data_IF_489599921221
#
_entry.id   IF_489599921221
#
_cell.length_a   1.000
_cell.length_b   1.000
_cell.length_c   1.000
_cell.angle_alpha   90.00
_cell.angle_beta   90.00
_cell.angle_gamma   90.00
#
_symmetry.space_group_name_H-M   'P 1'
#
loop_
_entity.id
_entity.type
_entity.pdbx_description
1 polymer ?
#
# COMPACT_ATOMS: atom_id res chain seq x y z
N UNK A 1 -70.75 -1.18 -28.05
CA UNK A 1 -69.95 -2.27 -28.77
C UNK A 1 -68.03 -1.91 -28.28
N UNK A 2 -67.57 -2.33 -27.62
CA UNK A 2 -66.02 -2.40 -27.45
C UNK A 2 -65.59 -1.16 -26.64
N UNK A 3 -64.88 -0.95 -25.00
CA UNK A 3 -63.65 -0.31 -24.74
C UNK A 3 -62.48 -0.81 -25.22
N UNK A 4 -61.61 0.29 -25.89
CA UNK A 4 -60.47 0.39 -25.58
C UNK A 4 -59.39 0.86 -24.90
N UNK A 5 -58.96 0.23 -23.46
CA UNK A 5 -57.96 0.71 -22.87
C UNK A 5 -56.77 0.85 -23.60
N UNK A 6 -56.24 1.82 -24.09
CA UNK A 6 -54.88 2.19 -24.00
C UNK A 6 -53.74 1.97 -22.93
N UNK A 7 -53.23 0.74 -22.97
CA UNK A 7 -51.71 1.03 -22.28
C UNK A 7 -51.12 1.01 -22.87
N UNK A 8 -50.51 1.87 -22.22
CA UNK A 8 -49.34 2.86 -22.32
C UNK A 8 -47.86 2.22 -21.45
N UNK A 9 -47.66 1.37 -22.38
CA UNK A 9 -46.67 0.20 -21.97
C UNK A 9 -45.19 1.21 -22.02
N UNK A 10 -44.78 1.64 -21.04
CA UNK A 10 -43.59 2.56 -20.58
C UNK A 10 -42.74 1.24 -20.65
N UNK A 11 -41.77 1.57 -21.61
CA UNK A 11 -40.53 0.55 -22.21
C UNK A 11 -39.39 1.71 -20.96
N UNK A 12 -39.61 1.21 -20.27
CA UNK A 12 -38.32 1.46 -19.25
C UNK A 12 -37.37 0.23 -19.85
N UNK A 13 -36.10 0.74 -20.92
CA UNK A 13 -35.37 -0.10 -21.13
C UNK A 13 -34.45 0.24 -20.49
N UNK A 14 -33.88 -0.55 -19.07
CA UNK A 14 -32.76 -0.49 -18.56
C UNK A 14 -31.56 -1.00 -19.00
N UNK A 15 -30.83 -0.24 -19.53
CA UNK A 15 -29.58 -1.09 -20.48
C UNK A 15 -29.08 -0.72 -18.97
N UNK A 16 -28.90 -1.64 -18.50
CA UNK A 16 -27.68 -2.35 -17.68
C UNK A 16 -26.45 -2.57 -18.37
N UNK A 17 -25.83 -1.42 -18.72
CA UNK A 17 -24.69 -1.67 -19.16
C UNK A 17 -23.31 -1.48 -18.14
N UNK A 18 -23.28 -3.11 -18.23
CA UNK A 18 -22.19 -3.65 -17.19
C UNK A 18 -21.24 -2.40 -16.74
N UNK A 19 -21.28 -1.68 -15.81
CA UNK A 19 -19.98 -0.79 -15.38
C UNK A 19 -19.29 -1.48 -14.64
N UNK A 20 -18.23 -1.98 -15.24
CA UNK A 20 -16.89 -2.43 -14.87
C UNK A 20 -16.77 -1.82 -13.29
N UNK A 21 -16.45 -2.69 -12.38
CA UNK A 21 -15.92 -1.84 -10.78
C UNK A 21 -14.14 -1.29 -11.70
N UNK A 22 -14.39 -0.39 -11.03
CA UNK A 22 -13.12 0.49 -10.72
C UNK A 22 -12.02 -0.38 -9.76
N UNK A 23 -10.73 -0.67 -9.99
CA UNK A 23 -9.98 -1.57 -8.83
C UNK A 23 -8.93 -0.26 -9.25
N UNK A 24 -8.23 0.04 -8.08
CA UNK A 24 -6.72 0.54 -7.70
C UNK A 24 -5.86 -0.02 -7.33
N UNK A 25 -4.86 -0.30 -7.98
CA UNK A 25 -3.52 -1.13 -7.40
C UNK A 25 -2.93 -0.29 -6.83
N UNK A 26 -2.60 -0.89 -5.22
CA UNK A 26 -1.47 -0.05 -4.26
C UNK A 26 -0.27 -0.46 -4.27
N UNK A 27 -0.17 -1.54 -5.30
CA UNK A 27 1.59 -2.52 -5.65
C UNK A 27 1.17 -2.60 -6.79
N UNK A 28 2.86 -2.43 -7.64
CA UNK A 28 3.10 -2.54 -8.68
C UNK A 28 3.00 -4.03 -8.95
N UNK A 29 3.16 -4.95 -8.29
CA UNK A 29 3.91 -6.07 -8.71
C UNK A 29 2.60 -7.04 -8.66
N UNK A 30 1.12 -6.61 -8.85
CA UNK A 30 0.36 -7.62 -8.78
C UNK A 30 -0.06 -7.71 -10.21
N UNK A 31 -0.24 -9.44 -10.69
CA UNK A 31 -0.20 -9.86 -12.13
C UNK A 31 -1.85 -9.38 -12.17
N UNK A 32 -2.03 -8.61 -13.39
CA UNK A 32 -3.25 -7.95 -13.75
C UNK A 32 -3.96 -8.73 -14.66
N UNK A 33 -3.84 -10.14 -14.81
CA UNK A 33 -4.12 -11.06 -16.43
C UNK A 33 -6.00 -11.70 -15.65
N UNK A 34 -6.12 -11.63 -14.84
CA UNK A 34 -7.72 -12.08 -13.84
C UNK A 34 -8.61 -11.37 -13.79
N UNK A 35 -7.93 -9.59 -14.11
CA UNK A 35 -8.66 -8.49 -13.86
C UNK A 35 -8.99 -7.54 -15.04
N UNK A 36 -9.27 -8.63 -16.14
CA UNK A 36 -9.39 -7.97 -17.36
C UNK A 36 -10.83 -7.10 -17.56
N UNK A 37 -11.48 -7.89 -16.44
CA UNK A 37 -13.16 -7.53 -16.42
C UNK A 37 -13.48 -5.95 -15.62
N UNK A 38 -12.04 -5.15 -15.46
CA UNK A 38 -12.10 -4.25 -14.29
C UNK A 38 -11.46 -3.06 -14.89
N UNK A 39 -11.97 -1.95 -14.55
CA UNK A 39 -11.28 -0.33 -15.32
C UNK A 39 -10.29 -0.44 -14.03
N UNK A 40 -9.08 -0.67 -14.43
CA UNK A 40 -7.41 -0.71 -13.55
C UNK A 40 -6.62 0.61 -13.85
N UNK A 41 -7.16 1.44 -12.77
CA UNK A 41 -6.05 2.22 -12.21
C UNK A 41 -4.69 2.42 -11.20
N UNK A 42 -3.69 1.93 -11.93
CA UNK A 42 -2.48 1.83 -11.31
C UNK A 42 -1.96 3.46 -10.64
N UNK A 43 -2.00 2.94 -9.14
CA UNK A 43 -1.49 4.23 -8.38
C UNK A 43 0.15 4.27 -8.74
N UNK A 44 0.13 5.45 -9.51
CA UNK A 44 1.79 6.04 -10.03
C UNK A 44 2.22 6.53 -7.90
N UNK A 45 1.93 6.61 -7.01
CA UNK A 45 2.61 6.76 -6.02
C UNK A 45 3.63 6.01 -5.59
N UNK A 46 4.76 7.05 -6.31
CA UNK A 46 5.76 6.31 -5.89
C UNK A 46 5.92 6.28 -4.25
N UNK A 47 6.56 5.09 -3.78
CA UNK A 47 6.46 4.63 -2.67
C UNK A 47 7.51 5.46 -2.11
N UNK A 48 7.34 6.21 -0.67
CA UNK A 48 8.17 7.70 -0.19
C UNK A 48 8.90 6.41 1.13
N UNK A 49 8.94 5.04 0.84
CA UNK A 49 9.95 3.97 1.44
C UNK A 49 10.98 3.09 0.01
N UNK A 50 12.16 3.46 0.11
CA UNK A 50 13.06 2.89 -0.63
C UNK A 50 12.85 1.28 -0.72
N UNK A 51 13.29 0.49 -1.63
CA UNK A 51 13.04 -0.53 -1.80
C UNK A 51 12.87 -1.46 -0.79
N UNK A 52 12.28 -2.76 -0.74
CA UNK A 52 11.82 -3.90 0.42
C UNK A 52 13.49 -4.41 0.30
N UNK A 53 14.20 -4.54 -0.32
CA UNK A 53 15.38 -5.11 -0.27
C UNK A 53 16.51 -4.41 0.19
N UNK A 54 16.52 -3.03 -0.10
CA UNK A 54 17.62 -2.23 0.63
C UNK A 54 17.00 -1.74 2.01
N UNK A 55 15.70 -1.96 2.28
CA UNK A 55 15.30 -1.85 3.80
C UNK A 55 16.45 -2.86 4.60
N UNK A 56 15.85 -3.95 3.96
CA UNK A 56 15.71 -5.41 4.78
C UNK A 56 17.68 -5.76 4.58
N UNK A 57 17.91 -5.25 3.58
CA UNK A 57 19.86 -5.01 3.86
C UNK A 57 20.62 -4.02 4.54
N UNK A 58 19.44 -3.34 5.54
CA UNK A 58 20.05 -2.43 6.40
C UNK A 58 19.80 -2.58 7.59
N UNK A 59 18.75 -3.17 7.81
CA UNK A 59 18.52 -3.68 9.18
C UNK A 59 18.89 -4.88 9.72
N UNK A 60 19.31 -5.85 8.85
CA UNK A 60 20.05 -7.57 8.77
C UNK A 60 21.44 -7.22 9.47
N UNK A 61 21.68 -6.28 9.76
CA UNK A 61 23.20 -5.77 10.46
C UNK A 61 23.22 -5.53 11.79
N UNK A 62 21.49 -5.37 12.12
CA UNK A 62 20.62 -5.10 13.84
C UNK A 62 20.51 -6.36 13.99
N UNK A 63 21.29 -7.51 14.90
CA UNK A 63 20.33 -8.75 15.09
C UNK A 63 18.87 -8.59 15.48
N UNK A 64 18.93 -7.29 16.66
CA UNK A 64 17.89 -7.18 17.22
C UNK A 64 16.39 -6.86 16.37
N UNK A 65 16.85 -6.49 15.05
CA UNK A 65 15.74 -6.29 14.21
C UNK A 65 15.20 -7.51 13.59
N UNK A 66 15.90 -8.53 13.50
CA UNK A 66 15.45 -9.93 12.89
C UNK A 66 13.68 -10.82 13.00
N UNK A 67 13.92 -10.31 14.84
CA UNK A 67 12.26 -10.98 15.35
C UNK A 67 11.01 -9.55 14.45
N UNK A 68 12.07 -8.34 14.05
CA UNK A 68 10.99 -7.45 13.62
C UNK A 68 9.72 -7.68 12.56
N UNK A 69 8.39 -7.74 12.38
CA UNK A 69 7.62 -7.63 11.81
C UNK A 69 7.36 -6.44 10.83
N UNK A 70 7.36 -6.58 9.64
CA UNK A 70 7.85 -5.93 8.09
C UNK A 70 7.28 -4.85 8.43
N UNK A 71 5.67 -4.58 9.16
CA UNK A 71 5.01 -3.42 9.32
C UNK A 71 6.18 -2.17 10.53
N UNK A 72 6.61 -3.03 11.74
CA UNK A 72 7.91 -2.40 12.59
C UNK A 72 8.95 -2.13 12.30
N UNK A 73 9.53 -2.81 11.15
CA UNK A 73 10.87 -2.65 9.97
C UNK A 73 10.56 -1.16 9.55
N UNK A 74 9.19 -0.98 8.81
CA UNK A 74 8.89 0.09 7.81
C UNK A 74 8.73 1.73 8.67
N UNK A 75 8.23 1.21 9.98
CA UNK A 75 7.98 2.53 10.72
C UNK A 75 9.10 2.77 10.83
N UNK A 76 10.01 1.65 11.73
CA UNK A 76 11.16 2.67 12.22
C UNK A 76 12.22 3.11 11.12
N UNK A 77 12.03 2.37 9.94
CA UNK A 77 12.80 3.52 8.41
C UNK A 77 12.45 4.76 8.56
N UNK A 78 11.18 5.27 8.60
CA UNK A 78 10.81 6.50 8.59
C UNK A 78 11.19 7.08 9.80
N UNK A 79 10.93 6.73 11.01
CA UNK A 79 11.70 7.07 11.66
C UNK A 79 13.05 7.42 11.94
N UNK A 80 13.29 6.04 11.37
CA UNK A 80 15.20 6.52 11.35
C UNK A 80 15.31 8.02 10.43
N UNK A 81 14.68 8.22 9.78
CA UNK A 81 15.16 9.33 8.57
C UNK A 81 14.84 10.62 9.56
N UNK A 82 13.52 10.49 10.26
CA UNK A 82 12.86 11.85 10.94
C UNK A 82 13.67 12.46 12.17
N UNK A 83 13.78 11.17 12.69
CA UNK A 83 13.93 11.66 14.87
C UNK A 83 15.74 11.58 14.93
N UNK A 84 15.61 12.42 15.88
CA UNK A 84 17.06 11.93 16.33
C UNK A 84 17.58 10.46 16.56
N UNK A 85 18.49 10.95 16.87
CA UNK A 85 19.54 9.67 17.96
C UNK A 85 18.63 8.71 19.04
N UNK A 86 19.12 10.05 20.08
CA UNK A 86 17.97 9.64 21.30
C UNK A 86 16.75 9.98 21.59
N UNK A 87 15.94 10.53 20.55
CA UNK A 87 14.43 10.21 20.14
C UNK A 87 14.05 8.02 19.70
N UNK A 88 15.09 7.83 18.93
CA UNK A 88 15.16 6.77 18.70
C UNK A 88 15.51 5.49 19.44
N UNK A 89 16.78 6.05 20.50
CA UNK A 89 16.85 5.03 21.65
C UNK A 89 16.00 5.26 23.26
N UNK A 90 14.60 6.03 23.10
CA UNK A 90 13.67 5.97 23.57
C UNK A 90 12.53 4.86 23.18
N UNK A 91 12.22 5.24 22.00
CA UNK A 91 11.07 4.35 21.16
C UNK A 91 11.67 2.95 21.00
N UNK A 92 13.17 2.85 20.79
CA UNK A 92 13.37 1.51 19.91
C UNK A 92 14.91 1.04 21.45
N UNK A 93 14.58 1.23 22.60
CA UNK A 93 15.59 0.78 23.98
C UNK A 93 16.07 -0.37 23.79
N UNK A 94 15.76 -1.28 22.94
CA UNK A 94 16.52 -2.68 22.71
C UNK A 94 17.63 -2.23 21.62
N UNK A 95 17.44 -1.67 20.90
CA UNK A 95 18.64 -0.70 20.16
C UNK A 95 19.83 0.14 20.94
N UNK A 96 21.20 0.00 20.32
CA UNK A 96 22.06 1.10 21.22
C UNK A 96 22.14 2.42 20.37
N UNK A 97 22.56 3.18 20.93
CA UNK A 97 23.11 5.11 20.14
C UNK A 97 23.91 4.64 18.95
N UNK A 98 24.96 3.03 19.36
CA UNK A 98 25.77 2.98 18.24
C UNK A 98 25.29 2.40 17.10
N UNK A 99 24.48 1.44 17.48
CA UNK A 99 23.46 0.84 16.03
C UNK A 99 22.73 1.67 15.46
N UNK A 100 21.84 2.96 16.01
CA UNK A 100 21.42 3.72 15.70
C UNK A 100 22.35 4.60 14.78
N UNK A 101 23.14 5.43 15.62
CA UNK A 101 23.79 5.71 14.49
C UNK A 101 24.57 5.09 13.43
N UNK A 102 25.11 3.75 13.52
CA UNK A 102 25.64 3.43 12.02
C UNK A 102 24.46 3.26 11.00
N UNK A 103 23.09 2.89 11.67
CA UNK A 103 22.13 2.95 10.90
C UNK A 103 21.63 4.21 9.74
N UNK A 104 21.99 5.45 10.73
CA UNK A 104 21.70 6.61 9.73
C UNK A 104 22.67 6.93 8.95
N UNK A 105 24.01 6.35 9.37
CA UNK A 105 25.25 7.04 8.48
C UNK A 105 25.09 6.13 7.14
N UNK A 106 24.64 4.91 7.31
CA UNK A 106 24.17 4.23 6.03
C UNK A 106 22.79 4.37 5.31
N UNK A 107 22.23 5.31 5.81
CA UNK A 107 20.94 4.85 4.87
C UNK A 107 21.42 6.60 4.09
#
# INVERSE_FOLDING_TARGET
>A
MKKLMTISMLMVSISAFAQKANVIFIDPDIETKELENFNIQKNTHESSLPDRDDREMLLNQVAKTKDWDELKKDIFYMDLARKSVSELQKKYPELSAKEIKLLKERR
#
